data_IF_532517939531
#
_entry.id   IF_532517939531
#
_cell.length_a   1.000
_cell.length_b   1.000
_cell.length_c   1.000
_cell.angle_alpha   90.00
_cell.angle_beta   90.00
_cell.angle_gamma   90.00
#
_symmetry.space_group_name_H-M   'P 1'
#
loop_
_entity.id
_entity.type
_entity.pdbx_description
1 polymer ?
#
# COMPACT_ATOMS: atom_id res chain seq x y z
N UNK A 1 24.53 6.22 45.71
CA UNK A 1 23.53 5.97 44.62
C UNK A 1 22.92 7.38 43.59
N UNK A 2 23.39 7.96 43.33
CA UNK A 2 23.05 8.91 42.26
C UNK A 2 24.27 9.44 41.17
N UNK A 3 25.18 9.37 41.44
CA UNK A 3 26.31 9.35 40.67
C UNK A 3 26.57 8.17 39.35
N UNK A 4 26.22 6.95 39.89
CA UNK A 4 26.13 6.05 38.66
C UNK A 4 24.70 6.18 37.61
N UNK A 5 23.91 6.63 38.05
CA UNK A 5 22.42 7.22 37.61
C UNK A 5 22.82 8.29 36.10
N UNK A 6 23.26 9.66 36.82
CA UNK A 6 23.74 10.49 36.03
C UNK A 6 24.78 9.66 34.96
N UNK A 7 25.93 9.42 35.43
CA UNK A 7 27.04 8.83 34.60
C UNK A 7 26.41 7.55 33.23
N UNK A 8 25.15 6.94 33.72
CA UNK A 8 24.57 5.82 32.67
C UNK A 8 23.42 7.23 31.58
N UNK A 9 23.08 8.22 32.49
CA UNK A 9 22.23 9.40 31.85
C UNK A 9 22.79 9.46 30.65
N UNK A 10 24.53 9.94 31.01
CA UNK A 10 25.18 10.70 30.32
C UNK A 10 25.79 9.89 29.47
N UNK A 11 26.32 8.59 29.31
CA UNK A 11 26.47 7.92 28.80
C UNK A 11 25.28 7.64 27.45
N UNK A 12 24.18 7.39 28.00
CA UNK A 12 23.15 7.44 27.10
C UNK A 12 22.70 8.52 26.53
N UNK A 13 22.88 9.67 26.79
CA UNK A 13 23.01 10.96 25.45
C UNK A 13 24.34 11.16 25.05
N UNK A 14 25.48 10.22 25.29
CA UNK A 14 26.73 10.45 24.06
C UNK A 14 26.54 9.11 23.45
N UNK A 15 25.87 8.23 23.58
CA UNK A 15 25.44 6.88 22.20
C UNK A 15 24.05 7.19 21.85
N UNK A 16 23.11 7.93 21.98
CA UNK A 16 21.98 7.97 20.95
C UNK A 16 22.41 8.26 19.67
N UNK A 17 21.74 7.09 18.76
CA UNK A 17 22.53 7.32 17.47
C UNK A 17 21.71 8.57 17.03
N UNK A 18 22.45 9.63 16.09
CA UNK A 18 21.93 10.86 15.58
C UNK A 18 20.63 10.40 14.99
N UNK A 19 19.74 11.29 14.45
CA UNK A 19 18.31 10.88 13.74
C UNK A 19 19.13 10.42 12.13
N UNK A 20 20.38 10.90 11.66
CA UNK A 20 21.11 10.57 10.70
C UNK A 20 21.81 9.41 10.40
N UNK A 21 21.84 8.93 12.06
CA UNK A 21 22.58 7.52 12.20
C UNK A 21 21.77 6.19 12.43
N UNK A 22 20.47 6.97 12.86
CA UNK A 22 19.07 5.56 12.97
C UNK A 22 18.47 5.65 11.46
N UNK A 23 18.70 6.43 10.92
CA UNK A 23 18.07 6.14 9.61
C UNK A 23 19.04 5.55 8.20
N UNK A 24 20.22 6.00 8.51
CA UNK A 24 21.34 5.12 7.57
C UNK A 24 21.44 3.52 8.10
N UNK A 25 21.17 2.96 9.39
CA UNK A 25 21.12 2.05 10.04
C UNK A 25 19.71 1.48 9.46
N UNK A 26 18.48 1.90 9.26
CA UNK A 26 17.30 1.44 8.98
C UNK A 26 17.43 1.69 7.34
N UNK A 27 17.60 1.94 6.48
CA UNK A 27 18.39 1.96 4.95
C UNK A 27 18.91 0.69 4.82
N UNK A 28 20.29 0.50 6.03
CA UNK A 28 20.94 -0.73 5.19
C UNK A 28 20.10 -2.21 6.34
N UNK A 29 19.22 -1.94 6.75
CA UNK A 29 18.67 -3.30 7.62
C UNK A 29 17.71 -3.51 6.79
N UNK A 30 17.10 -2.74 6.35
CA UNK A 30 15.78 -2.98 5.39
C UNK A 30 15.87 -2.19 3.85
N UNK A 31 16.35 -3.44 3.25
CA UNK A 31 16.97 -2.54 1.69
C UNK A 31 15.79 -2.49 0.75
N UNK A 32 15.71 -1.57 -0.43
CA UNK A 32 14.44 -1.61 -1.05
C UNK A 32 14.16 -2.08 -1.81
N UNK A 33 13.25 -2.68 -1.84
CA UNK A 33 12.34 -3.96 -2.77
C UNK A 33 11.36 -3.89 -3.88
N UNK A 34 11.35 -4.26 -5.11
CA UNK A 34 10.70 -4.11 -5.90
C UNK A 34 8.82 -4.63 -5.34
N UNK A 35 8.27 -3.12 -5.93
CA UNK A 35 6.73 -3.30 -5.63
C UNK A 35 5.72 -2.56 -6.96
N UNK A 36 5.31 -3.96 -7.16
CA UNK A 36 4.36 -3.85 -8.35
C UNK A 36 2.98 -3.72 -7.91
N UNK A 37 2.70 -2.32 -8.46
CA UNK A 37 1.27 -2.03 -8.37
C UNK A 37 0.30 -2.94 -9.60
N UNK A 38 -0.52 -3.74 -9.21
CA UNK A 38 -1.28 -4.26 -10.19
C UNK A 38 -2.41 -4.01 -9.87
N UNK A 39 -3.66 -4.04 -11.05
CA UNK A 39 -5.01 -4.19 -11.36
C UNK A 39 -6.29 -4.78 -11.97
N UNK A 40 -6.94 -4.74 -11.48
CA UNK A 40 -8.04 -5.82 -12.44
C UNK A 40 -8.46 -5.36 -13.69
N UNK A 41 -8.77 -5.69 -14.57
CA UNK A 41 -9.11 -4.80 -16.26
C UNK A 41 -10.71 -4.86 -15.67
N UNK A 42 -11.70 -3.63 -15.41
CA UNK A 42 -12.87 -3.64 -15.24
C UNK A 42 -13.51 -2.50 -15.79
N UNK A 43 -14.55 -3.30 -16.23
CA UNK A 43 -15.28 -2.99 -17.19
C UNK A 43 -16.79 -1.40 -16.26
N UNK A 44 -16.33 -0.53 -17.12
CA UNK A 44 -17.28 0.37 -16.57
C UNK A 44 -18.60 0.38 -16.64
N UNK A 45 -19.64 -0.31 -15.57
CA UNK A 45 -21.08 -0.16 -15.90
C UNK A 45 -21.55 1.59 -16.22
N UNK A 46 -20.94 2.32 -16.58
CA UNK A 46 -21.71 3.23 -16.79
C UNK A 46 -21.27 3.69 -18.38
N UNK A 47 -20.32 3.43 -19.01
CA UNK A 47 -19.77 3.88 -20.19
C UNK A 47 -19.21 2.64 -20.65
N UNK A 48 -19.17 1.44 -20.05
CA UNK A 48 -18.34 0.70 -20.90
C UNK A 48 -16.90 0.10 -21.46
N UNK A 49 -16.48 1.26 -21.13
CA UNK A 49 -14.67 1.18 -20.81
C UNK A 49 -14.18 0.57 -19.87
N UNK A 50 -13.14 -0.06 -20.19
CA UNK A 50 -12.51 -1.23 -19.06
C UNK A 50 -11.21 -0.37 -18.68
N UNK A 51 -11.36 0.18 -17.24
CA UNK A 51 -10.47 0.90 -16.63
C UNK A 51 -9.94 0.11 -15.44
N UNK A 52 -8.49 0.48 -14.55
CA UNK A 52 -8.06 -0.25 -13.91
C UNK A 52 -8.92 -0.30 -12.39
N UNK A 53 -8.80 -1.41 -11.60
CA UNK A 53 -9.68 -1.43 -10.53
C UNK A 53 -8.65 -1.66 -9.41
N UNK A 54 -8.16 -0.62 -8.61
CA UNK A 54 -7.15 -0.87 -7.82
C UNK A 54 -7.76 -1.60 -6.13
N UNK A 55 -6.73 -2.52 -5.37
CA UNK A 55 -7.61 -3.51 -4.38
C UNK A 55 -5.84 -3.97 -4.42
N UNK A 56 -5.11 -4.21 -4.13
CA UNK A 56 -3.78 -4.98 -4.14
C UNK A 56 -2.25 -4.03 -4.85
N UNK A 57 -1.29 -4.68 -3.71
CA UNK A 57 -0.15 -4.39 -4.19
C UNK A 57 0.83 -5.21 -4.15
N UNK A 58 1.58 -5.99 -5.04
CA UNK A 58 2.59 -7.15 -5.44
C UNK A 58 4.05 -7.22 -4.39
N UNK A 59 4.27 -7.69 -3.83
CA UNK A 59 5.36 -7.26 -3.07
C UNK A 59 6.19 -9.25 -3.22
N UNK A 60 6.99 -8.73 -4.08
CA UNK A 60 8.17 -9.88 -3.84
C UNK A 60 9.02 -10.50 -2.51
N UNK A 61 8.62 -11.58 -2.15
CA UNK A 61 9.36 -11.86 -0.68
C UNK A 61 8.92 -11.04 0.26
N UNK A 62 7.61 -10.87 0.26
CA UNK A 62 6.86 -10.45 1.03
C UNK A 62 6.10 -11.47 2.15
N UNK A 63 6.07 -11.51 3.41
CA UNK A 63 6.17 -12.70 4.25
C UNK A 63 4.43 -13.41 4.35
N UNK A 64 3.77 -13.05 3.65
CA UNK A 64 2.44 -13.88 3.82
C UNK A 64 2.50 -15.03 2.14
N UNK A 65 1.89 -15.81 2.49
CA UNK A 65 0.82 -16.95 1.46
C UNK A 65 0.77 -16.69 0.10
N UNK A 66 0.89 -15.26 -0.52
CA UNK A 66 0.36 -14.75 -1.77
C UNK A 66 1.32 -13.83 -2.14
N UNK A 67 2.49 -13.37 -1.47
CA UNK A 67 3.40 -12.13 -2.12
C UNK A 67 2.42 -10.85 -2.08
N UNK A 68 1.52 -10.65 -1.37
CA UNK A 68 0.46 -9.63 -1.45
C UNK A 68 -0.08 -8.88 -0.69
N UNK A 69 0.14 -7.50 -0.53
CA UNK A 69 -0.74 -6.20 0.06
C UNK A 69 -2.02 -5.92 -0.25
N UNK A 70 -3.52 -6.60 0.23
CA UNK A 70 -4.07 -6.22 -0.13
C UNK A 70 -4.56 -4.83 0.12
N UNK A 71 -5.22 -3.93 -0.44
CA UNK A 71 -5.32 -2.39 -0.01
C UNK A 71 -6.95 -2.49 -0.16
N UNK A 72 -8.14 -3.45 -0.51
CA UNK A 72 -9.07 -3.26 -0.44
C UNK A 72 -10.00 -2.25 0.80
N UNK A 73 -9.72 -2.27 1.42
CA UNK A 73 -10.49 -2.00 2.60
C UNK A 73 -9.34 -0.34 2.98
N UNK A 74 -8.92 0.04 1.64
CA UNK A 74 -8.06 1.33 2.04
C UNK A 74 -7.38 1.30 0.99
N UNK A 75 -7.16 2.03 -0.34
CA UNK A 75 -6.61 2.23 -2.13
C UNK A 75 -5.26 3.31 -1.61
N UNK A 76 -5.56 3.98 -0.36
CA UNK A 76 -4.50 4.68 0.00
C UNK A 76 -2.98 4.75 -0.39
N UNK A 77 -2.56 3.44 -0.70
CA UNK A 77 -1.35 2.97 -0.77
C UNK A 77 -1.35 2.87 -2.13
N UNK A 78 -1.91 2.22 -3.38
CA UNK A 78 -1.96 2.66 -4.58
C UNK A 78 -2.19 3.70 -5.53
N UNK A 79 -2.43 4.72 -4.43
CA UNK A 79 -2.96 5.92 -5.01
C UNK A 79 -1.19 6.44 -4.75
N UNK A 80 -0.66 6.48 -3.56
CA UNK A 80 0.58 6.67 -3.43
C UNK A 80 1.20 6.59 -3.92
N UNK A 81 1.24 5.36 -4.67
CA UNK A 81 2.45 4.37 -5.73
C UNK A 81 2.03 4.96 -6.91
N UNK A 82 1.29 5.12 -7.28
CA UNK A 82 0.54 6.31 -8.76
C UNK A 82 0.71 7.40 -8.54
N UNK A 83 1.08 8.31 -7.57
CA UNK A 83 1.68 9.37 -7.52
C UNK A 83 2.87 9.60 -7.56
N UNK A 84 3.58 8.69 -6.87
CA UNK A 84 5.06 8.64 -6.87
C UNK A 84 5.82 7.96 -8.23
N UNK A 85 5.62 8.02 -9.07
CA UNK A 85 5.41 7.76 -10.59
C UNK A 85 5.34 8.83 -11.65
N UNK A 86 4.16 9.84 -10.68
CA UNK A 86 3.64 11.26 -11.90
C UNK A 86 2.37 10.44 -12.97
N UNK A 87 1.57 8.87 -12.31
CA UNK A 87 1.03 8.32 -13.41
C UNK A 87 -0.52 9.11 -13.10
N UNK A 88 -1.06 9.29 -14.89
CA UNK A 88 -2.74 10.07 -14.80
C UNK A 88 -3.54 9.20 -13.73
N UNK A 89 -3.26 7.81 -13.31
CA UNK A 89 -4.28 6.48 -12.88
C UNK A 89 -4.43 7.60 -10.99
N UNK A 90 -3.35 8.38 -10.87
CA UNK A 90 -3.65 8.61 -9.51
C UNK A 90 -5.10 9.60 -9.69
N UNK A 91 -5.45 10.22 -10.40
CA UNK A 91 -6.98 10.82 -10.38
C UNK A 91 -8.37 10.03 -10.33
N UNK A 92 -7.94 8.64 -10.69
CA UNK A 92 -8.78 7.59 -10.75
C UNK A 92 -9.42 7.37 -9.36
N UNK A 93 -8.86 7.29 -8.93
CA UNK A 93 -8.61 6.90 -7.08
C UNK A 93 -9.47 8.56 -6.46
N UNK A 94 -10.57 7.95 -5.81
CA UNK A 94 -11.49 8.96 -5.70
C UNK A 94 -11.79 8.76 -4.16
N UNK A 95 -12.09 10.04 -3.05
CA UNK A 95 -12.86 9.79 -2.42
C UNK A 95 -14.38 9.91 -2.63
N UNK A 96 -15.14 8.83 -1.66
CA UNK A 96 -16.31 7.93 -1.79
C UNK A 96 -17.06 8.62 -0.56
N UNK A 97 -17.67 9.09 0.05
CA UNK A 97 -18.58 9.01 1.19
C UNK A 97 -19.51 7.56 1.39
N UNK A 98 -19.29 6.66 2.66
CA UNK A 98 -19.88 6.29 2.30
C UNK A 98 -21.51 6.05 3.44
N UNK A 99 -22.63 6.28 2.88
CA UNK A 99 -23.79 6.79 3.92
C UNK A 99 -23.74 5.50 4.70
N UNK A 100 -23.46 4.63 4.71
CA UNK A 100 -24.00 3.20 5.53
C UNK A 100 -22.62 3.09 6.38
N UNK A 101 -21.52 3.49 6.35
CA UNK A 101 -20.25 3.67 7.48
C UNK A 101 -20.11 4.86 7.94
N UNK A 102 -21.13 6.07 7.63
CA UNK A 102 -20.73 7.22 7.90
C UNK A 102 -19.23 7.83 7.94
N UNK A 103 -17.98 6.86 6.84
CA UNK A 103 -16.88 7.49 6.89
C UNK A 103 -16.32 8.05 5.06
N UNK A 104 -15.77 8.18 5.28
CA UNK A 104 -15.36 8.45 3.45
C UNK A 104 -14.21 7.70 3.26
N UNK A 105 -14.10 6.60 2.12
CA UNK A 105 -13.28 6.16 1.84
C UNK A 105 -12.86 6.40 0.84
N UNK A 106 -11.01 6.05 0.12
CA UNK A 106 -11.41 6.01 -1.55
C UNK A 106 -11.74 4.62 -2.36
N UNK A 107 -11.87 5.02 -3.72
CA UNK A 107 -12.67 3.71 -4.68
C UNK A 107 -11.80 4.55 -5.85
N UNK A 108 -11.86 3.13 -6.37
CA UNK A 108 -11.30 3.36 -7.61
C UNK A 108 -12.21 3.29 -8.94
N UNK A 109 -12.04 4.23 -9.65
CA UNK A 109 -13.18 5.22 -10.78
C UNK A 109 -12.57 4.90 -11.94
N UNK A 110 -13.59 5.30 -13.08
CA UNK A 110 -13.59 4.76 -14.52
C UNK A 110 -12.82 6.24 -14.88
N UNK A 111 -11.85 5.73 -15.82
CA UNK A 111 -10.84 6.79 -16.23
C UNK A 111 -11.43 8.01 -17.17
N UNK A 112 -12.55 7.00 -18.04
CA UNK A 112 -13.31 7.98 -19.17
C UNK A 112 -14.03 8.67 -18.43
N UNK A 113 -15.24 8.44 -17.32
CA UNK A 113 -16.95 8.88 -16.78
C UNK A 113 -16.71 8.79 -15.42
N UNK A 114 -15.60 8.76 -14.81
CA UNK A 114 -15.56 8.88 -13.31
C UNK A 114 -16.68 8.14 -12.52
N UNK A 115 -17.27 7.56 -12.73
CA UNK A 115 -18.25 6.25 -12.45
C UNK A 115 -17.07 6.04 -11.48
N UNK A 116 -17.71 5.63 -10.24
CA UNK A 116 -17.12 4.97 -8.63
C UNK A 116 -17.25 3.61 -9.10
N UNK A 117 -16.50 2.53 -8.76
CA UNK A 117 -16.60 1.02 -9.44
C UNK A 117 -17.08 0.66 -7.53
N UNK A 118 -17.69 -0.61 -7.90
CA UNK A 118 -18.16 -0.73 -5.97
C UNK A 118 -17.52 -1.86 -5.57
N UNK A 119 -16.93 -1.20 -4.47
CA UNK A 119 -15.35 -1.82 -3.74
C UNK A 119 -15.85 -3.18 -3.25
N UNK A 120 -17.25 -3.63 -3.40
CA UNK A 120 -17.17 -5.28 -2.85
C UNK A 120 -17.39 -6.14 -3.80
N UNK A 121 -17.81 -5.55 -5.14
CA UNK A 121 -17.04 -6.75 -6.43
C UNK A 121 -15.94 -6.67 -6.75
N UNK A 122 -15.00 -5.73 -6.77
CA UNK A 122 -13.38 -5.83 -6.80
C UNK A 122 -12.87 -6.63 -5.51
N UNK A 123 -13.37 -6.62 -4.48
CA UNK A 123 -13.17 -7.38 -3.43
C UNK A 123 -13.37 -8.95 -3.33
N UNK A 124 -14.18 -9.23 -4.34
CA UNK A 124 -14.68 -10.61 -5.29
C UNK A 124 -14.50 -11.42 -5.84
N UNK A 125 -13.54 -10.31 -6.84
CA UNK A 125 -12.47 -10.74 -7.93
C UNK A 125 -11.19 -10.68 -7.56
N UNK A 126 -11.00 -9.75 -6.81
CA UNK A 126 -9.48 -9.78 -6.17
C UNK A 126 -9.62 -11.33 -5.53
N UNK A 127 -10.35 -11.51 -4.54
CA UNK A 127 -10.32 -12.69 -3.83
C UNK A 127 -10.35 -14.02 -4.39
N UNK A 128 -11.03 -14.44 -5.94
CA UNK A 128 -10.64 -14.91 -6.97
C UNK A 128 -9.34 -15.72 -7.68
N UNK A 129 -8.62 -14.10 -7.62
CA UNK A 129 -7.39 -14.04 -8.71
C UNK A 129 -6.83 -14.41 -7.29
N UNK A 130 -6.66 -13.95 -6.01
CA UNK A 130 -5.82 -14.94 -4.86
C UNK A 130 -6.15 -15.88 -4.87
N UNK A 131 -7.64 -16.64 -5.00
CA UNK A 131 -7.34 -17.97 -4.37
C UNK A 131 -7.44 -18.98 -5.59
N UNK A 132 -6.97 -18.58 -7.07
CA UNK A 132 -6.51 -19.41 -7.77
C UNK A 132 -4.96 -19.18 -8.25
N UNK A 133 -3.94 -18.05 -7.29
CA UNK A 133 -2.73 -18.42 -7.21
C UNK A 133 -2.24 -17.62 -8.80
N UNK A 134 -3.34 -16.30 -9.36
CA UNK A 134 -3.06 -15.57 -10.38
C UNK A 134 -2.77 -14.24 -10.82
N UNK A 135 -2.61 -13.47 -9.08
CA UNK A 135 -1.75 -12.48 -9.10
C UNK A 135 -0.65 -12.20 -10.46
N UNK A 136 -0.08 -13.05 -10.67
CA UNK A 136 0.96 -12.62 -11.52
C UNK A 136 0.62 -12.39 -12.95
N UNK A 137 -0.73 -12.45 -13.18
CA UNK A 137 -1.06 -12.57 -14.69
C UNK A 137 -2.45 -11.17 -14.21
N UNK A 138 -2.63 -10.56 -13.83
CA UNK A 138 -3.09 -9.52 -13.20
C UNK A 138 -1.70 -8.32 -13.94
N UNK A 139 -2.55 -7.28 -15.20
CA UNK A 139 -1.52 -6.35 -15.39
C UNK A 139 -1.10 -5.14 -14.43
N UNK A 140 0.34 -5.33 -14.87
CA UNK A 140 1.08 -4.22 -14.06
C UNK A 140 0.91 -2.78 -14.25
N UNK A 141 0.33 -1.95 -13.47
CA UNK A 141 0.24 -0.89 -13.53
C UNK A 141 1.37 0.42 -13.63
N UNK A 142 2.30 -0.05 -11.89
CA UNK A 142 3.53 0.46 -11.99
C UNK A 142 4.41 -0.55 -11.10
N UNK A 143 5.82 0.18 -11.67
CA UNK A 143 6.67 -0.77 -10.21
C UNK A 143 7.06 0.28 -10.26
N UNK A 144 7.91 0.06 -8.64
CA UNK A 144 9.51 0.61 -7.95
C UNK A 144 9.37 0.18 -7.26
N UNK A 145 11.06 0.82 -6.78
CA UNK A 145 11.22 0.34 -5.61
C UNK A 145 10.97 0.61 -4.25
N UNK A 146 10.42 0.04 -3.26
CA UNK A 146 10.31 0.89 -1.75
C UNK A 146 10.97 0.28 -1.03
N UNK A 147 11.59 1.13 0.07
CA UNK A 147 11.79 0.83 0.99
C UNK A 147 11.05 -0.96 2.04
N UNK A 148 11.90 -1.74 1.87
CA UNK A 148 10.85 -2.97 3.17
C UNK A 148 10.50 -2.46 4.23
N UNK A 149 11.18 -1.39 4.79
CA UNK A 149 10.48 -1.07 6.29
C UNK A 149 9.14 -0.64 6.18
N UNK A 150 8.86 0.38 4.89
CA UNK A 150 7.63 0.49 5.36
C UNK A 150 6.00 -0.68 4.76
N UNK A 151 6.00 -1.40 3.94
CA UNK A 151 5.54 -3.19 4.63
C UNK A 151 5.28 -3.69 5.69
N UNK A 152 6.14 -3.72 6.09
CA UNK A 152 6.40 -4.20 8.25
C UNK A 152 5.83 -3.35 8.97
N UNK A 153 5.71 -1.93 8.83
CA UNK A 153 4.73 -1.04 8.73
C UNK A 153 3.46 -1.26 8.95
N UNK A 154 3.52 -1.64 7.69
CA UNK A 154 1.90 -1.62 7.31
C UNK A 154 1.65 -3.04 7.87
N UNK A 155 1.73 -3.84 7.70
CA UNK A 155 1.76 -5.35 8.55
C UNK A 155 1.28 -5.07 9.69
N UNK A 156 2.38 -4.71 10.47
CA UNK A 156 1.81 -4.14 11.83
C UNK A 156 0.82 -3.61 12.20
N UNK A 157 0.80 -2.42 11.99
CA UNK A 157 -0.32 -1.62 11.76
C UNK A 157 -1.84 -1.89 11.22
N UNK A 158 -1.50 -3.03 10.22
CA UNK A 158 -3.29 -3.84 10.02
C UNK A 158 -3.09 -4.87 11.46
N UNK A 159 -2.21 -5.67 12.01
CA UNK A 159 -2.23 -6.34 12.80
C UNK A 159 -3.02 -6.35 14.49
N UNK A 160 -2.48 -4.84 14.27
CA UNK A 160 -3.04 -3.65 15.22
C UNK A 160 -4.41 -3.22 15.37
N UNK A 161 -5.35 -3.86 14.36
CA UNK A 161 -6.90 -3.25 13.95
C UNK A 161 -7.68 -4.38 14.19
#
# INVERSE_FOLDING_TARGET
MGLMEEEIRHLADEMAPSAAGMMTSLALDYPPIETTLRAVAWTCWKCGVVSPAFGLVHVEDFTGPWDVISTVQGIELDRDLLLATGSPLASTIKVRRSRTRGTSLLSSGCMRCDALFGPYFIDEEIMGILASDSVATMPIVVQLKRPQLEFFILDAMRKAR
#
